data_IF_224990906999
#
_entry.id   IF_224990906999
#
_cell.length_a   1.000
_cell.length_b   1.000
_cell.length_c   1.000
_cell.angle_alpha   90.00
_cell.angle_beta   90.00
_cell.angle_gamma   90.00
#
_symmetry.space_group_name_H-M   'P 1'
#
loop_
_entity.id
_entity.type
_entity.pdbx_description
1 polymer ?
#
# COMPACT_ATOMS: atom_id res chain seq x y z
N UNK A 1 9.95 -8.68 13.52
CA UNK A 1 9.52 -7.31 14.31
C UNK A 1 9.04 -6.45 12.75
N UNK A 2 8.31 -6.96 11.48
CA UNK A 2 8.13 -5.98 10.84
C UNK A 2 8.75 -4.58 10.63
N UNK A 3 8.55 -4.26 9.70
CA UNK A 3 8.94 -2.90 9.04
C UNK A 3 8.25 -1.73 8.27
N UNK A 4 8.14 -0.34 8.71
CA UNK A 4 7.49 0.73 7.81
C UNK A 4 8.23 1.21 7.13
N UNK A 5 7.79 1.47 6.08
CA UNK A 5 8.39 3.03 4.96
C UNK A 5 7.23 3.68 4.53
N UNK A 6 7.79 4.97 4.23
CA UNK A 6 7.27 6.01 3.40
C UNK A 6 7.87 6.23 2.82
N UNK A 7 7.26 7.13 1.50
CA UNK A 7 8.29 8.25 0.35
C UNK A 7 6.82 9.05 0.32
N UNK A 8 7.84 10.71 0.69
CA UNK A 8 7.08 11.38 -0.21
C UNK A 8 7.69 12.40 -0.55
N UNK A 9 7.39 12.89 -1.64
CA UNK A 9 7.65 13.78 -2.43
C UNK A 9 6.88 14.96 -2.63
N UNK A 10 7.34 16.16 -2.66
CA UNK A 10 6.60 17.66 -2.19
C UNK A 10 7.53 18.44 -3.07
N UNK A 11 6.75 19.74 -4.24
CA UNK A 11 7.17 20.18 -4.81
C UNK A 11 8.48 19.83 -5.11
N UNK A 12 8.48 18.23 -6.42
CA UNK A 12 9.55 18.00 -6.70
C UNK A 12 8.70 16.63 -7.68
N UNK A 13 8.77 16.82 -8.60
CA UNK A 13 8.60 15.84 -9.88
C UNK A 13 9.03 14.85 -9.52
N UNK A 14 8.21 13.22 -9.76
CA UNK A 14 8.48 12.17 -9.09
C UNK A 14 7.72 11.48 -10.79
N UNK A 15 8.50 10.16 -11.20
CA UNK A 15 7.49 9.21 -12.15
C UNK A 15 7.11 8.33 -11.03
N UNK A 16 5.95 7.11 -11.27
CA UNK A 16 5.45 6.71 -10.38
C UNK A 16 6.60 5.22 -10.52
N UNK A 17 7.47 5.20 -11.31
CA UNK A 17 8.36 4.28 -11.13
C UNK A 17 9.48 4.50 -10.67
N UNK A 18 10.11 5.76 -10.62
CA UNK A 18 10.77 5.89 -9.12
C UNK A 18 10.11 5.80 -8.03
N UNK A 19 8.83 6.28 -7.44
CA UNK A 19 8.43 6.39 -6.42
C UNK A 19 8.24 4.77 -6.07
N UNK A 20 7.73 3.75 -7.08
CA UNK A 20 7.30 2.38 -6.82
C UNK A 20 9.16 1.67 -6.43
N UNK A 21 10.01 1.99 -7.08
CA UNK A 21 11.39 1.61 -7.03
C UNK A 21 11.68 1.96 -5.77
N UNK A 22 11.71 3.32 -5.04
CA UNK A 22 12.17 3.68 -3.77
C UNK A 22 11.22 3.02 -2.70
N UNK A 23 10.33 2.51 -2.84
CA UNK A 23 9.22 1.75 -1.68
C UNK A 23 9.54 0.15 -1.80
N UNK A 24 9.72 -0.13 -2.56
CA UNK A 24 10.08 -1.60 -2.89
C UNK A 24 11.53 -1.47 -2.34
N UNK A 25 12.56 -0.95 -2.84
CA UNK A 25 14.26 -0.56 -2.15
C UNK A 25 14.09 -0.53 -0.30
N UNK A 26 13.16 0.69 -0.11
CA UNK A 26 13.26 0.65 1.42
C UNK A 26 12.65 -0.74 2.02
N UNK A 27 11.22 -1.14 1.63
CA UNK A 27 11.68 -2.83 1.98
C UNK A 27 12.09 -3.87 1.91
N UNK A 28 12.65 -3.94 1.19
CA UNK A 28 14.13 -4.33 0.73
C UNK A 28 15.21 -4.63 1.73
N UNK A 29 15.44 -3.21 2.26
CA UNK A 29 15.63 -2.96 3.36
C UNK A 29 15.62 -3.62 5.03
N UNK A 30 14.31 -3.84 5.09
CA UNK A 30 13.23 -3.98 5.97
C UNK A 30 12.81 -5.12 5.96
N UNK A 31 13.68 -5.98 5.06
CA UNK A 31 13.03 -7.48 5.47
C UNK A 31 13.66 -8.47 6.38
N UNK A 32 14.93 -8.44 6.98
CA UNK A 32 15.23 -8.69 7.94
C UNK A 32 14.72 -8.97 9.12
N UNK A 33 13.69 -7.75 9.05
CA UNK A 33 12.82 -7.63 10.20
C UNK A 33 11.40 -8.51 10.45
N UNK A 34 11.18 -8.69 8.92
CA UNK A 34 9.91 -9.33 8.93
C UNK A 34 9.28 -10.08 6.96
N UNK A 35 9.11 -11.06 6.87
CA UNK A 35 9.09 -11.84 5.65
C UNK A 35 7.93 -12.51 5.31
N UNK A 36 7.22 -12.56 6.73
CA UNK A 36 6.12 -13.47 6.12
C UNK A 36 4.84 -12.56 5.22
N UNK A 37 5.04 -11.66 4.72
CA UNK A 37 3.91 -10.80 4.02
C UNK A 37 4.70 -9.35 3.64
N UNK A 38 4.07 -8.20 2.73
CA UNK A 38 4.63 -7.50 2.51
C UNK A 38 3.67 -6.42 1.46
N UNK A 39 3.54 -5.38 1.55
CA UNK A 39 2.65 -4.67 0.82
C UNK A 39 2.81 -3.44 0.58
N UNK A 40 2.58 -2.66 -0.05
CA UNK A 40 2.57 -1.27 -0.97
C UNK A 40 1.50 -0.99 -1.32
N UNK A 41 1.66 0.71 -1.24
CA UNK A 41 0.12 1.63 -1.60
C UNK A 41 0.48 2.69 -2.32
N UNK A 42 0.47 3.32 -3.28
CA UNK A 42 0.41 4.37 -4.05
C UNK A 42 -1.02 5.28 -4.78
N UNK A 43 -0.80 6.42 -4.98
CA UNK A 43 -1.52 7.02 -5.87
C UNK A 43 -1.70 6.45 -7.62
N UNK A 44 -3.19 6.07 -7.93
CA UNK A 44 -3.31 5.92 -9.49
C UNK A 44 -3.46 7.18 -10.03
N UNK A 45 -3.81 7.75 -11.30
CA UNK A 45 -3.71 8.59 -12.05
C UNK A 45 -5.06 9.03 -11.60
N UNK A 46 -4.81 10.42 -11.61
CA UNK A 46 -5.92 11.18 -11.35
C UNK A 46 -7.13 11.10 -12.40
N UNK A 47 -8.49 10.60 -11.91
CA UNK A 47 -9.26 10.34 -13.30
C UNK A 47 -9.63 11.96 -13.72
N UNK A 48 -9.11 12.25 -15.16
CA UNK A 48 -9.83 13.38 -15.77
C UNK A 48 -11.21 13.45 -15.55
N UNK A 49 -11.73 14.95 -14.84
CA UNK A 49 -12.44 15.39 -14.28
C UNK A 49 -14.03 14.85 -15.13
N UNK A 50 -14.48 13.58 -14.57
CA UNK A 50 -15.69 13.57 -15.47
C UNK A 50 -16.32 12.04 -14.64
N UNK A 51 -17.38 12.04 -13.89
CA UNK A 51 -18.08 11.23 -13.30
C UNK A 51 -17.79 10.16 -12.69
N UNK A 52 -17.95 9.72 -11.70
CA UNK A 52 -18.68 9.01 -10.32
C UNK A 52 -18.68 9.09 -9.48
N UNK A 53 -20.03 9.25 -8.64
CA UNK A 53 -20.75 9.57 -7.61
C UNK A 53 -20.02 8.40 -6.24
N UNK A 54 -19.18 8.17 -6.33
CA UNK A 54 -19.05 6.88 -5.20
C UNK A 54 -17.11 7.67 -4.83
N UNK A 55 -16.67 8.37 -5.46
CA UNK A 55 -15.49 8.84 -5.27
C UNK A 55 -15.15 9.35 -3.70
N UNK A 56 -14.24 9.14 -2.95
CA UNK A 56 -13.75 9.75 -1.55
C UNK A 56 -13.91 11.72 -1.70
N UNK A 57 -14.56 11.51 -0.86
CA UNK A 57 -15.28 13.11 -0.72
C UNK A 57 -14.17 14.37 -0.88
N UNK A 58 -13.27 13.85 -0.12
CA UNK A 58 -11.81 14.68 -0.64
C UNK A 58 -11.10 13.87 -2.38
N UNK A 59 -11.06 14.66 -3.30
CA UNK A 59 -10.92 14.44 -4.49
C UNK A 59 -9.71 13.77 -4.72
N UNK A 60 -8.83 12.81 -4.55
CA UNK A 60 -7.60 12.55 -4.39
C UNK A 60 -7.96 11.42 -5.25
N UNK A 61 -6.62 10.93 -6.16
CA UNK A 61 -6.88 9.60 -6.99
C UNK A 61 -7.18 8.60 -6.42
N UNK A 62 -7.82 7.36 -6.95
CA UNK A 62 -8.05 6.15 -6.25
C UNK A 62 -6.42 5.26 -6.13
N UNK A 63 -6.29 4.74 -5.19
CA UNK A 63 -4.78 3.98 -4.37
C UNK A 63 -4.61 2.85 -5.43
N UNK A 64 -3.38 2.60 -5.87
CA UNK A 64 -3.31 1.31 -6.34
C UNK A 64 -2.57 0.48 -5.00
N UNK A 65 -2.72 -0.55 -4.42
CA UNK A 65 -2.73 -1.04 -3.29
C UNK A 65 -2.16 -2.44 -3.41
N UNK A 66 -0.87 -3.32 -3.13
CA UNK A 66 -0.57 -4.37 -3.68
C UNK A 66 -0.22 -4.89 -2.18
N UNK A 67 -0.53 -6.60 -2.41
CA UNK A 67 -0.45 -6.93 -1.03
C UNK A 67 0.36 -8.67 -1.58
N UNK A 68 1.22 -8.88 -0.55
CA UNK A 68 1.75 -10.82 -1.20
C UNK A 68 2.16 -11.01 0.01
N UNK A 69 2.37 -12.23 0.36
CA UNK A 69 2.42 -13.01 1.11
C UNK A 69 4.13 -13.78 0.85
N UNK A 70 5.24 -13.92 1.76
CA UNK A 70 6.23 -14.21 1.48
C UNK A 70 7.43 -13.21 1.86
N UNK A 71 8.60 -13.79 0.75
CA UNK A 71 9.67 -12.35 0.70
C UNK A 71 9.26 -11.27 -0.28
N UNK A 72 9.93 -10.51 -0.09
CA UNK A 72 9.98 -8.98 -0.71
C UNK A 72 9.92 -9.47 -2.23
N UNK A 73 10.21 -10.25 -2.56
CA UNK A 73 10.67 -10.76 -3.87
C UNK A 73 9.24 -11.45 -4.99
N UNK A 74 8.51 -11.71 -3.80
CA UNK A 74 7.25 -11.86 -4.36
C UNK A 74 6.21 -11.10 -4.53
N UNK A 75 6.29 -10.13 -3.66
CA UNK A 75 5.67 -8.75 -3.56
C UNK A 75 6.39 -8.06 -4.99
N UNK A 76 7.37 -7.74 -5.61
CA UNK A 76 7.95 -7.38 -6.36
C UNK A 76 7.63 -7.77 -7.88
N UNK A 77 7.66 -9.18 -7.81
CA UNK A 77 7.10 -9.75 -9.30
C UNK A 77 5.11 -9.72 -9.44
N UNK A 78 4.59 -9.77 -8.03
CA UNK A 78 3.17 -9.86 -8.84
C UNK A 78 3.06 -7.97 -8.28
N UNK A 79 3.51 -6.90 -8.01
CA UNK A 79 3.46 -6.11 -8.63
C UNK A 79 3.77 -5.42 -10.24
N UNK A 80 4.77 -5.80 -10.77
CA UNK A 80 5.42 -5.82 -12.05
C UNK A 80 4.36 -6.56 -12.98
N UNK A 81 3.43 -7.74 -12.30
CA UNK A 81 2.43 -8.34 -13.46
C UNK A 81 1.47 -8.06 -13.09
N UNK A 82 0.80 -7.13 -12.26
CA UNK A 82 -0.22 -6.75 -12.19
C UNK A 82 -0.29 -4.68 -12.44
N UNK A 83 1.05 -4.35 -12.59
CA UNK A 83 0.62 -3.20 -13.70
C UNK A 83 0.56 -3.43 -14.74
N UNK A 84 1.48 -4.34 -15.22
CA UNK A 84 1.22 -4.90 -16.69
C UNK A 84 -0.17 -5.20 -17.15
N UNK A 85 -0.56 -6.28 -16.18
CA UNK A 85 -2.18 -6.64 -16.55
C UNK A 85 -3.56 -5.44 -16.60
N UNK A 86 -2.96 -4.46 -15.81
CA UNK A 86 -3.91 -3.22 -15.76
C UNK A 86 -3.59 -1.79 -16.38
N UNK A 87 -2.55 -1.98 -17.45
CA UNK A 87 -1.79 -1.14 -18.06
C UNK A 87 -1.81 0.29 -16.99
N UNK A 88 -1.21 0.16 -16.18
CA UNK A 88 -0.71 1.21 -15.23
C UNK A 88 0.45 2.32 -15.86
N UNK A 89 0.02 3.44 -16.30
CA UNK A 89 0.92 4.07 -16.73
C UNK A 89 2.37 4.24 -15.51
N UNK A 90 3.32 3.69 -15.81
CA UNK A 90 4.40 3.90 -15.02
C UNK A 90 5.24 5.33 -15.22
N UNK A 91 5.11 6.11 -16.19
CA UNK A 91 5.54 7.22 -16.57
C UNK A 91 4.94 8.85 -16.03
N UNK A 92 3.67 8.40 -15.37
CA UNK A 92 2.66 9.65 -14.69
C UNK A 92 3.56 10.25 -13.91
N UNK A 93 3.90 11.32 -13.67
CA UNK A 93 4.63 12.23 -12.74
C UNK A 93 4.09 13.10 -12.03
N UNK A 94 4.22 12.64 -10.66
CA UNK A 94 3.62 13.54 -9.54
C UNK A 94 4.56 14.53 -9.06
N UNK A 95 4.16 15.87 -8.78
CA UNK A 95 4.39 16.83 -8.01
C UNK A 95 4.73 16.75 -6.37
N UNK A 96 3.50 16.30 -6.13
CA UNK A 96 3.36 15.77 -4.57
C UNK A 96 2.79 14.25 -4.64
N UNK A 97 3.49 13.87 -3.95
CA UNK A 97 2.80 12.03 -3.84
C UNK A 97 3.47 11.67 -2.27
N UNK A 98 2.23 10.84 -1.95
CA UNK A 98 3.14 10.01 -0.58
C UNK A 98 2.92 8.30 -0.94
N UNK A 99 3.86 7.52 -0.50
CA UNK A 99 3.53 6.63 -0.59
C UNK A 99 3.92 5.45 0.22
N UNK A 100 3.43 4.73 1.11
CA UNK A 100 3.33 3.47 2.22
C UNK A 100 3.55 2.34 1.65
N UNK A 101 4.74 1.85 2.45
CA UNK A 101 4.58 0.19 2.73
C UNK A 101 5.37 -0.24 4.00
N UNK A 102 5.19 -1.77 4.06
CA UNK A 102 5.52 -2.35 5.09
C UNK A 102 5.68 -3.97 4.95
N UNK A 103 6.49 -4.29 5.80
CA UNK A 103 6.64 -5.55 5.97
C UNK A 103 6.45 -6.20 7.05
N UNK A 104 5.34 -7.63 7.06
CA UNK A 104 4.79 -8.29 8.07
C UNK A 104 5.52 -9.65 8.64
N UNK A 105 5.76 -9.61 10.50
CA UNK A 105 5.48 -10.90 11.21
C UNK A 105 4.71 -11.14 11.70
N UNK A 106 4.44 -12.24 10.96
CA UNK A 106 2.59 -12.38 11.56
C UNK A 106 2.59 -12.74 12.94
N UNK A 107 1.60 -12.17 13.60
CA UNK A 107 1.30 -12.17 15.27
C UNK A 107 -0.08 -12.77 15.08
N UNK A 108 -0.71 -12.43 15.16
CA UNK A 108 -2.18 -12.83 14.78
C UNK A 108 -2.83 -12.72 13.25
N UNK A 109 -3.45 -13.93 13.08
CA UNK A 109 -3.77 -14.45 11.72
C UNK A 109 -2.96 -15.02 10.80
N UNK A 110 -2.98 -15.86 9.77
CA UNK A 110 -2.16 -15.93 8.90
C UNK A 110 -1.31 -15.44 8.10
N UNK A 111 -0.41 -15.41 7.46
CA UNK A 111 0.19 -14.93 6.27
C UNK A 111 -0.80 -14.89 5.10
N UNK A 112 -1.25 -13.98 4.67
CA UNK A 112 -2.56 -13.96 3.50
C UNK A 112 -2.42 -12.46 2.95
N UNK A 113 -2.48 -12.25 1.71
CA UNK A 113 -2.66 -10.79 1.46
C UNK A 113 -3.54 -10.05 2.23
N UNK A 114 -4.71 -10.40 2.66
CA UNK A 114 -5.77 -9.61 3.31
C UNK A 114 -5.17 -9.18 4.89
N UNK A 115 -4.14 -10.13 5.21
CA UNK A 115 -3.85 -9.47 6.73
C UNK A 115 -2.77 -9.33 6.22
N UNK A 116 -2.08 -8.78 4.84
CA UNK A 116 -0.91 -7.64 4.94
C UNK A 116 -1.12 -6.38 5.21
N UNK A 117 -0.11 -5.23 5.29
CA UNK A 117 -0.41 -3.97 5.19
C UNK A 117 -0.23 -3.47 3.61
N UNK A 118 -0.35 -1.85 3.59
CA UNK A 118 -1.31 -1.41 4.39
C UNK A 118 -2.79 -2.30 4.39
N UNK A 119 -3.59 -2.05 5.65
CA UNK A 119 -4.80 -1.97 5.61
C UNK A 119 -5.81 -1.00 5.05
N UNK A 120 -7.04 -1.67 4.69
CA UNK A 120 -8.31 -0.54 3.93
C UNK A 120 -9.18 -0.65 5.38
N UNK A 121 -9.74 1.01 5.41
CA UNK A 121 -10.80 1.17 6.22
C UNK A 121 -12.07 0.71 4.96
N UNK A 122 -12.14 0.14 3.96
CA UNK A 122 -13.87 -0.50 3.33
C UNK A 122 -13.22 -0.19 1.53
N UNK A 123 -13.94 -0.73 0.98
CA UNK A 123 -14.12 -1.33 -0.20
C UNK A 123 -13.09 0.05 -1.27
N UNK A 124 -13.46 1.34 -0.99
CA UNK A 124 -12.71 2.22 -1.85
C UNK A 124 -11.83 2.79 -1.46
N UNK A 125 -10.80 2.05 -0.36
CA UNK A 125 -9.51 2.49 0.03
C UNK A 125 -9.70 3.83 0.28
N UNK A 126 -10.53 4.49 1.18
CA UNK A 126 -10.46 5.89 1.61
C UNK A 126 -9.61 6.04 2.62
N UNK A 127 -9.09 5.14 3.37
CA UNK A 127 -7.90 5.40 4.61
C UNK A 127 -7.31 4.05 4.05
N UNK A 128 -5.91 4.34 4.27
CA UNK A 128 -5.05 2.91 4.00
C UNK A 128 -3.92 3.21 5.38
N UNK A 129 -3.46 2.19 6.31
CA UNK A 129 -2.43 2.21 7.51
C UNK A 129 -2.16 1.16 7.31
N UNK A 130 -0.75 1.29 7.90
CA UNK A 130 0.52 0.62 7.87
C UNK A 130 0.93 0.56 9.95
N UNK A 131 0.76 -0.42 10.24
CA UNK A 131 1.28 -0.68 11.58
C UNK A 131 2.21 -1.48 12.08
N UNK A 132 2.61 -0.92 13.51
CA UNK A 132 3.93 -1.96 13.60
C UNK A 132 3.87 -1.65 15.25
N UNK A 133 2.93 -3.05 15.92
CA UNK A 133 2.67 -3.21 17.36
C UNK A 133 1.35 -3.79 17.44
N UNK A 134 0.80 -4.08 18.80
CA UNK A 134 -0.47 -4.50 18.84
C UNK A 134 -1.55 -4.04 19.68
N UNK A 135 -2.47 -3.86 19.13
CA UNK A 135 -3.90 -3.16 18.90
C UNK A 135 -4.39 -4.17 20.48
N UNK A 136 -3.85 -3.68 21.88
CA UNK A 136 -4.42 -4.53 22.54
C UNK A 136 -5.72 -5.37 23.42
N UNK A 137 -6.59 -4.21 22.68
CA UNK A 137 -8.19 -4.06 22.51
C UNK A 137 -9.22 -4.56 21.53
N UNK A 138 -8.39 -4.68 20.21
CA UNK A 138 -8.80 -5.22 19.16
C UNK A 138 -10.34 -5.27 18.76
N UNK A 139 -10.42 -6.59 19.82
CA UNK A 139 -11.76 -7.50 19.70
C UNK A 139 -13.54 -6.57 20.41
N UNK A 140 -12.63 -5.83 21.34
CA UNK A 140 -13.88 -4.71 21.66
C UNK A 140 -15.15 -3.87 20.81
N UNK A 141 -13.62 -3.66 20.09
CA UNK A 141 -14.50 -2.75 18.18
C UNK A 141 -14.93 -3.79 17.32
N UNK A 142 -14.41 -5.07 17.29
CA UNK A 142 -15.26 -5.96 16.29
C UNK A 142 -16.64 -6.28 16.46
N UNK A 143 -17.15 -6.33 18.10
CA UNK A 143 -18.23 -6.48 18.69
C UNK A 143 -19.16 -5.64 18.24
N UNK A 144 -19.05 -4.50 18.02
CA UNK A 144 -19.65 -3.26 18.14
C UNK A 144 -20.25 -3.14 16.82
N UNK A 145 -20.09 -3.19 15.53
CA UNK A 145 -20.49 -3.79 14.16
C UNK A 145 -22.03 -4.59 14.04
N UNK A 146 -22.14 -5.07 15.28
CA UNK A 146 -23.37 -6.07 14.99
C UNK A 146 -24.36 -5.43 16.01
#
# INVERSE_FOLDING_TARGET
>A
MCGIFAYLNYNVSRERRYILEVLLNGLRRLEYRGYDSSGIALDADLASSSSSSHGAPYGGAPQLVFRQEGKIENLVRSVYAEVDEKDVNLDAAFNVHAGIAHTRWATHGVPAPRNSHPQSSGAGDEFLVVHNGIITNYELWVHMDH
#
